data_IF_637664429856
#
_entry.id   IF_637664429856
#
_cell.length_a   1.000
_cell.length_b   1.000
_cell.length_c   1.000
_cell.angle_alpha   90.00
_cell.angle_beta   90.00
_cell.angle_gamma   90.00
#
_symmetry.space_group_name_H-M   'P 1'
#
loop_
_entity.id
_entity.type
_entity.pdbx_description
1 polymer ?
#
# COMPACT_ATOMS: atom_id res chain seq x y z
N UNK A 1 27.15 16.21 14.21
CA UNK A 1 26.73 14.81 13.96
C UNK A 1 25.04 14.70 14.66
N UNK A 2 24.14 14.71 14.11
CA UNK A 2 22.68 14.16 14.26
C UNK A 2 22.99 12.94 14.85
N UNK A 3 22.30 12.65 16.78
CA UNK A 3 22.38 11.37 16.98
C UNK A 3 21.19 11.11 16.51
N UNK A 4 20.51 10.01 16.13
CA UNK A 4 19.31 9.08 15.90
C UNK A 4 18.71 9.15 16.99
N UNK A 5 17.31 8.76 16.84
CA UNK A 5 16.48 7.88 18.38
C UNK A 5 16.74 6.32 18.22
N UNK A 6 17.79 6.12 17.23
CA UNK A 6 18.37 4.14 17.53
C UNK A 6 19.84 4.62 18.04
N UNK A 7 20.63 5.26 17.83
CA UNK A 7 21.42 5.99 18.84
C UNK A 7 21.07 6.17 20.30
N UNK A 8 20.44 6.94 20.54
CA UNK A 8 19.89 6.75 21.84
C UNK A 8 19.27 5.42 22.82
N UNK A 9 18.49 4.66 22.27
CA UNK A 9 18.00 3.84 22.86
C UNK A 9 19.11 2.83 22.81
N UNK A 10 20.00 2.71 21.92
CA UNK A 10 21.51 1.62 22.08
C UNK A 10 22.64 2.50 23.09
N UNK A 11 22.49 3.44 23.13
CA UNK A 11 23.09 4.06 24.72
C UNK A 11 22.70 3.89 25.96
N UNK A 12 21.11 3.92 25.72
CA UNK A 12 20.31 3.71 27.50
C UNK A 12 20.50 2.11 27.44
N UNK A 13 20.33 1.24 26.43
CA UNK A 13 20.61 0.08 26.95
C UNK A 13 22.46 -0.05 27.38
N UNK A 14 23.08 0.39 26.71
CA UNK A 14 24.60 0.12 27.63
C UNK A 14 24.76 0.73 28.86
N UNK A 15 23.97 1.65 29.42
CA UNK A 15 23.74 2.38 30.71
C UNK A 15 23.27 1.59 31.53
N UNK A 16 22.03 0.90 31.02
CA UNK A 16 21.20 -0.03 31.79
C UNK A 16 22.35 -1.47 31.84
N UNK A 17 22.75 -1.84 31.44
CA UNK A 17 23.59 -2.73 31.34
C UNK A 17 25.32 -2.86 32.30
N UNK A 18 25.41 -1.27 32.17
CA UNK A 18 26.33 -1.03 33.02
C UNK A 18 25.86 -0.62 34.56
N UNK A 19 24.74 -0.44 34.85
CA UNK A 19 24.20 -0.40 36.39
C UNK A 19 23.77 0.62 36.26
N UNK A 20 23.49 1.63 35.85
CA UNK A 20 23.30 3.24 35.67
C UNK A 20 21.91 3.12 35.03
N UNK A 21 21.18 2.52 35.97
CA UNK A 21 19.27 2.91 35.81
C UNK A 21 19.18 4.20 35.43
N UNK A 22 19.44 4.67 36.37
CA UNK A 22 18.68 6.21 36.59
C UNK A 22 19.32 6.93 34.90
N UNK A 23 20.13 7.19 34.62
CA UNK A 23 21.03 7.53 33.25
C UNK A 23 20.21 6.99 32.26
N UNK A 24 20.08 6.08 32.49
CA UNK A 24 19.27 5.16 31.10
C UNK A 24 17.85 5.46 31.04
N UNK A 25 17.24 5.57 32.36
CA UNK A 25 15.71 6.11 32.26
C UNK A 25 15.78 7.39 31.72
N UNK A 26 16.19 8.43 32.00
CA UNK A 26 16.50 10.10 32.02
C UNK A 26 17.00 9.86 30.25
N UNK A 27 17.88 9.41 29.33
CA UNK A 27 17.57 9.18 28.16
C UNK A 27 16.77 9.03 27.61
N UNK A 28 16.16 8.03 27.88
CA UNK A 28 14.53 7.56 27.83
C UNK A 28 13.55 8.23 27.73
N UNK A 29 13.30 9.15 28.66
CA UNK A 29 12.34 9.58 29.25
C UNK A 29 13.03 10.96 28.31
N UNK A 30 13.82 11.88 28.05
CA UNK A 30 13.88 12.90 27.02
C UNK A 30 13.74 12.22 25.84
N UNK A 31 14.13 11.12 25.51
CA UNK A 31 13.48 10.34 24.08
C UNK A 31 12.30 10.36 23.72
N UNK A 32 11.35 10.23 24.76
CA UNK A 32 9.78 10.74 24.76
C UNK A 32 8.97 11.85 24.82
N UNK A 33 9.89 12.88 25.50
CA UNK A 33 9.65 13.93 25.46
C UNK A 33 9.96 14.67 24.41
N UNK A 34 11.12 14.78 23.73
CA UNK A 34 11.88 15.34 22.65
C UNK A 34 10.75 14.54 21.36
N UNK A 35 9.56 15.70 20.73
CA UNK A 35 8.86 15.69 19.63
C UNK A 35 7.93 14.19 19.57
N UNK A 36 7.14 14.32 20.35
CA UNK A 36 5.44 14.28 19.83
C UNK A 36 5.42 15.02 18.72
N UNK A 37 6.10 15.00 17.65
CA UNK A 37 5.66 15.60 16.52
C UNK A 37 3.75 14.92 16.25
N UNK A 38 3.40 16.18 16.18
CA UNK A 38 1.97 15.51 15.56
C UNK A 38 2.15 14.90 14.03
N UNK A 39 2.09 13.78 14.08
CA UNK A 39 1.87 13.29 12.69
C UNK A 39 0.68 13.33 12.30
N UNK A 40 0.49 14.91 11.90
CA UNK A 40 -0.38 15.16 10.41
C UNK A 40 -0.03 14.47 9.88
N UNK A 41 -1.47 13.12 9.73
CA UNK A 41 -1.15 12.58 8.51
C UNK A 41 -1.71 13.43 7.41
N UNK A 42 -0.70 13.75 6.53
CA UNK A 42 -0.98 14.49 5.38
C UNK A 42 -2.52 13.94 5.02
N UNK A 43 -2.80 15.21 5.06
CA UNK A 43 -4.46 14.98 4.45
C UNK A 43 -4.33 14.72 3.21
N UNK A 44 -4.55 12.85 2.79
CA UNK A 44 -4.66 12.71 1.28
C UNK A 44 -6.02 12.74 0.95
N UNK A 45 -5.38 13.74 -0.17
CA UNK A 45 -6.85 14.02 -1.27
C UNK A 45 -7.07 12.52 -1.54
N UNK A 46 -8.30 12.26 -0.97
CA UNK A 46 -9.27 10.90 -1.04
C UNK A 46 -9.31 10.81 -2.70
N UNK A 47 -8.92 9.90 -2.84
CA UNK A 47 -8.79 9.53 -4.62
C UNK A 47 -9.83 9.34 -5.43
N UNK A 48 -10.55 10.18 -5.05
CA UNK A 48 -12.03 10.00 -6.12
C UNK A 48 -11.57 9.83 -7.11
N UNK A 49 -10.93 11.17 -8.36
CA UNK A 49 -10.75 10.88 -9.04
C UNK A 49 -10.08 9.85 -10.03
N UNK A 50 -9.18 9.03 -8.81
CA UNK A 50 -8.24 7.66 -9.33
C UNK A 50 -9.70 6.51 -9.09
N UNK A 51 -10.52 6.66 -8.81
CA UNK A 51 -11.53 5.57 -8.52
C UNK A 51 -12.48 5.80 -9.69
N UNK A 52 -13.02 6.81 -10.20
CA UNK A 52 -13.99 6.85 -11.10
C UNK A 52 -12.81 6.72 -12.38
N UNK A 53 -11.69 7.22 -13.03
CA UNK A 53 -11.21 6.71 -13.53
C UNK A 53 -10.87 5.27 -13.88
N UNK A 54 -10.40 4.82 -12.86
CA UNK A 54 -10.10 3.46 -12.70
C UNK A 54 -11.33 2.43 -13.05
N UNK A 55 -12.32 3.08 -12.38
CA UNK A 55 -13.79 2.36 -12.40
C UNK A 55 -13.92 2.17 -13.74
N UNK A 56 -14.32 3.10 -14.46
CA UNK A 56 -14.14 3.71 -15.86
C UNK A 56 -13.47 3.28 -16.76
N UNK A 57 -12.27 2.79 -17.01
CA UNK A 57 -11.73 2.17 -16.81
C UNK A 57 -11.96 0.40 -17.65
N UNK A 58 -12.00 -0.18 -15.60
CA UNK A 58 -12.43 -1.37 -15.73
C UNK A 58 -13.82 -1.61 -16.58
N UNK A 59 -15.22 -1.29 -15.96
CA UNK A 59 -16.52 -1.18 -16.83
C UNK A 59 -15.63 -1.60 -18.50
N UNK A 60 -14.93 -0.47 -18.86
CA UNK A 60 -14.75 -0.64 -20.15
C UNK A 60 -14.47 -2.04 -21.13
N UNK A 61 -13.10 -2.08 -19.93
CA UNK A 61 -12.69 -3.42 -20.89
C UNK A 61 -13.03 -4.53 -20.59
N UNK A 62 -13.99 -4.84 -19.21
CA UNK A 62 -14.66 -6.02 -19.46
C UNK A 62 -15.99 -5.98 -20.71
N UNK A 63 -16.84 -4.54 -20.99
CA UNK A 63 -17.69 -4.63 -22.24
C UNK A 63 -16.90 -4.80 -23.35
N UNK A 64 -15.63 -4.40 -23.80
CA UNK A 64 -15.15 -4.72 -24.51
C UNK A 64 -14.74 -6.23 -24.94
N UNK A 65 -14.55 -7.00 -23.87
CA UNK A 65 -14.05 -8.01 -23.75
C UNK A 65 -15.08 -9.02 -24.17
N UNK A 66 -16.22 -8.36 -23.37
CA UNK A 66 -17.45 -9.23 -23.92
C UNK A 66 -18.65 -8.94 -25.19
N UNK A 67 -17.93 -7.45 -26.19
CA UNK A 67 -18.64 -7.55 -26.84
C UNK A 67 -17.96 -8.02 -27.84
N UNK A 68 -17.10 -8.96 -27.87
CA UNK A 68 -16.01 -9.68 -28.84
C UNK A 68 -15.82 -10.96 -28.73
N UNK A 69 -16.48 -11.54 -27.22
CA UNK A 69 -16.91 -12.76 -27.27
C UNK A 69 -16.44 -13.81 -28.04
N UNK A 70 -17.20 -14.01 -29.47
CA UNK A 70 -16.57 -14.32 -30.68
C UNK A 70 -15.25 -15.18 -30.46
N UNK A 71 -14.52 -14.22 -30.63
CA UNK A 71 -12.97 -13.64 -30.98
C UNK A 71 -12.19 -13.82 -29.92
N UNK A 72 -12.60 -13.52 -28.92
CA UNK A 72 -11.75 -13.88 -27.11
C UNK A 72 -11.67 -15.23 -27.17
N UNK A 73 -13.14 -15.99 -27.22
CA UNK A 73 -13.15 -17.67 -27.18
C UNK A 73 -12.19 -18.14 -28.41
N UNK A 74 -12.49 -17.76 -29.50
CA UNK A 74 -12.02 -18.36 -30.97
C UNK A 74 -10.15 -18.64 -30.18
N UNK A 75 -9.46 -17.13 -30.23
CA UNK A 75 -8.34 -17.17 -29.91
C UNK A 75 -7.65 -17.32 -28.74
N UNK A 76 -8.79 -18.16 -26.92
CA UNK A 76 -8.24 -18.40 -25.68
C UNK A 76 -8.57 -20.07 -26.00
N UNK A 77 -9.00 -20.60 -27.31
CA UNK A 77 -9.42 -22.06 -26.94
C UNK A 77 -8.64 -22.65 -28.09
N UNK A 78 -7.58 -22.05 -28.46
CA UNK A 78 -6.97 -22.63 -29.35
C UNK A 78 -6.02 -23.17 -28.63
N UNK A 79 -5.57 -23.29 -27.69
CA UNK A 79 -4.66 -23.81 -26.80
C UNK A 79 -2.89 -23.42 -27.43
N UNK A 80 -1.77 -24.53 -27.05
CA UNK A 80 -0.82 -24.16 -27.13
C UNK A 80 -0.23 -22.42 -26.65
N UNK A 81 0.50 -21.63 -27.56
CA UNK A 81 0.45 -20.93 -27.14
C UNK A 81 -0.24 -19.63 -26.70
N UNK A 82 -1.05 -19.70 -27.11
CA UNK A 82 -2.42 -18.93 -27.32
C UNK A 82 -3.04 -19.05 -26.06
N UNK A 83 -2.69 -20.02 -24.67
CA UNK A 83 -3.07 -20.28 -23.42
C UNK A 83 -2.30 -19.12 -22.55
N UNK A 84 -1.35 -18.52 -23.11
CA UNK A 84 -0.80 -17.20 -22.51
C UNK A 84 -1.87 -16.11 -22.22
N UNK A 85 -2.73 -16.39 -23.65
CA UNK A 85 -3.49 -14.97 -23.61
C UNK A 85 -4.71 -15.00 -22.61
N UNK A 86 -5.95 -15.64 -21.75
CA UNK A 86 -6.66 -15.61 -21.22
C UNK A 86 -5.52 -15.47 -19.85
N UNK A 87 -4.21 -16.09 -19.71
CA UNK A 87 -3.67 -15.57 -18.67
C UNK A 87 -3.06 -14.18 -18.47
N UNK A 88 -2.84 -13.68 -19.40
CA UNK A 88 -2.24 -12.45 -19.26
C UNK A 88 -3.14 -11.30 -19.35
N UNK A 89 -4.41 -12.03 -20.08
CA UNK A 89 -5.45 -11.29 -19.65
C UNK A 89 -6.14 -11.12 -17.90
N UNK A 90 -5.92 -12.07 -17.29
CA UNK A 90 -6.68 -11.95 -16.28
C UNK A 90 -5.63 -11.10 -15.37
N UNK A 91 -4.31 -11.41 -15.47
CA UNK A 91 -3.53 -10.56 -14.96
C UNK A 91 -3.65 -9.16 -14.78
N UNK A 92 -4.09 -8.54 -16.49
CA UNK A 92 -4.24 -7.00 -17.03
C UNK A 92 -5.21 -6.80 -15.69
N UNK A 93 -6.32 -7.22 -16.32
CA UNK A 93 -7.90 -7.01 -15.62
C UNK A 93 -7.72 -7.33 -13.70
N UNK A 94 -6.29 -8.06 -13.44
CA UNK A 94 -6.48 -7.86 -11.72
C UNK A 94 -6.11 -6.82 -11.52
N UNK A 95 -4.98 -6.17 -12.47
CA UNK A 95 -4.11 -5.37 -11.61
C UNK A 95 -5.54 -4.39 -11.74
N UNK A 96 -5.89 -4.06 -13.12
CA UNK A 96 -6.51 -2.64 -13.43
C UNK A 96 -7.92 -2.37 -11.98
N UNK A 97 -8.54 -3.60 -12.12
CA UNK A 97 -9.50 -3.76 -10.71
C UNK A 97 -9.63 -3.72 -9.74
N UNK A 98 -8.22 -4.15 -8.94
CA UNK A 98 -7.12 -4.15 -8.02
C UNK A 98 -7.16 -2.88 -7.51
N UNK A 99 -6.70 -1.92 -9.02
CA UNK A 99 -6.45 -0.80 -8.52
C UNK A 99 -7.47 0.20 -8.43
N UNK A 100 -8.71 0.36 -8.79
CA UNK A 100 -9.69 0.40 -8.65
C UNK A 100 -10.31 0.19 -6.96
N UNK A 101 -10.76 -1.25 -6.76
CA UNK A 101 -10.66 -1.83 -5.16
C UNK A 101 -10.19 -1.02 -4.44
N UNK A 102 -8.81 -0.66 -4.55
CA UNK A 102 -7.79 -0.23 -3.59
C UNK A 102 -8.65 1.22 -3.42
N UNK A 103 -8.15 2.13 -4.65
CA UNK A 103 -8.93 3.36 -4.58
C UNK A 103 -10.26 3.43 -3.80
N UNK A 104 -11.07 2.44 -4.50
CA UNK A 104 -12.38 2.72 -3.64
C UNK A 104 -12.91 2.37 -2.48
N UNK A 105 -11.95 1.37 -1.62
CA UNK A 105 -12.30 1.17 0.00
C UNK A 105 -11.57 2.82 0.40
N UNK A 106 -10.69 3.16 -0.30
CA UNK A 106 -10.24 4.73 0.34
C UNK A 106 -11.03 5.81 0.14
N UNK A 107 -11.70 5.87 -0.79
CA UNK A 107 -12.66 6.40 -0.87
C UNK A 107 -14.12 6.43 0.06
N UNK A 108 -14.25 4.82 0.27
CA UNK A 108 -15.43 4.69 1.30
C UNK A 108 -14.90 4.49 2.86
N UNK A 109 -13.87 5.07 2.63
CA UNK A 109 -13.22 4.67 4.38
C UNK A 109 -12.46 4.10 5.01
N UNK A 110 -12.71 2.83 4.35
CA UNK A 110 -12.06 1.52 5.07
C UNK A 110 -10.79 1.27 4.47
N UNK A 111 -9.76 2.12 4.82
CA UNK A 111 -8.68 2.09 4.70
C UNK A 111 -7.75 1.05 5.91
N UNK A 112 -6.99 0.10 5.80
CA UNK A 112 -6.60 -0.68 6.58
C UNK A 112 -5.60 0.37 7.66
N UNK A 113 -5.47 0.02 8.86
CA UNK A 113 -5.05 0.91 10.13
C UNK A 113 -3.44 0.64 9.67
N UNK A 114 -2.32 0.68 9.46
CA UNK A 114 -0.99 0.91 9.60
C UNK A 114 -0.49 0.78 10.55
N UNK A 115 -0.30 -0.70 10.90
CA UNK A 115 0.78 -1.18 12.14
C UNK A 115 1.16 -0.78 12.10
#
# INVERSE_FOLDING_TARGET
MAITNFDKHAMAATFAEAGEHETAREMLAESKSAKKDPVTAPHARKPYLQTVIFGIISLSAYLYVFSNEKLVTDIFTRGGVYAAWPIGTALFFSFIHGAFGSNLLSVLGLEAKKK
#
